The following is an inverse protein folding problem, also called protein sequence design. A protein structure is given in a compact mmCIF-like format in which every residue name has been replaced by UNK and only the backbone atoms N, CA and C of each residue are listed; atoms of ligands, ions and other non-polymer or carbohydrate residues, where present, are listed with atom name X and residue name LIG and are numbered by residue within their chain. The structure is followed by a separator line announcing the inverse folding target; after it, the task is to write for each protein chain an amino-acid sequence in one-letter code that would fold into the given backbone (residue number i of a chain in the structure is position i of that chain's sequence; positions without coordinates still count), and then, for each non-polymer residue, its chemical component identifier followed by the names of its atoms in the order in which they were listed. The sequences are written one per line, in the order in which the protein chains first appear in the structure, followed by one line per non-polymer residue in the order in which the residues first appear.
data_IF_168909877673
#
_entry.id   IF_168909877673
#
_cell.length_a   1.000
_cell.length_b   1.000
_cell.length_c   1.000
_cell.angle_alpha   90.00
_cell.angle_beta   90.00
_cell.angle_gamma   90.00
#
_symmetry.space_group_name_H-M   'P 1'
#
loop_
_entity.id
_entity.type
_entity.pdbx_description
1 polymer ?
#
# COMPACT_ATOMS: atom_id res chain seq x y z
N UNK A 1 18.36 12.25 -14.58
CA UNK A 1 18.94 10.67 -14.63
C UNK A 1 17.71 9.74 -14.40
N UNK A 2 16.49 10.60 -13.55
CA UNK A 2 15.07 9.46 -13.51
C UNK A 2 14.70 8.87 -14.93
N UNK A 3 14.65 10.00 -16.22
CA UNK A 3 14.37 10.03 -17.64
C UNK A 3 15.15 9.62 -18.51
N UNK A 4 16.58 9.79 -18.42
CA UNK A 4 17.28 8.79 -19.02
C UNK A 4 17.48 7.73 -18.67
N UNK A 5 17.00 6.69 -17.78
CA UNK A 5 17.07 5.21 -17.17
C UNK A 5 15.53 4.86 -17.48
N UNK A 6 14.82 5.55 -17.51
CA UNK A 6 13.01 4.82 -17.95
C UNK A 6 13.53 4.59 -19.68
N UNK A 7 14.08 5.59 -20.11
CA UNK A 7 14.44 5.70 -21.83
C UNK A 7 14.90 4.05 -22.37
N UNK A 8 16.28 3.84 -21.69
CA UNK A 8 17.34 3.15 -21.36
C UNK A 8 16.84 1.99 -21.49
N UNK A 9 15.62 1.60 -20.14
CA UNK A 9 15.10 0.39 -19.99
C UNK A 9 14.21 0.08 -20.90
N UNK A 10 13.47 1.09 -21.44
CA UNK A 10 12.53 0.62 -22.56
C UNK A 10 13.74 0.15 -23.81
N UNK A 11 14.31 1.13 -24.28
CA UNK A 11 15.27 0.75 -25.61
C UNK A 11 15.95 -0.46 -25.40
N UNK A 12 16.14 -0.85 -24.08
CA UNK A 12 16.92 -2.59 -23.90
C UNK A 12 15.84 -3.58 -24.10
N UNK A 13 14.47 -3.01 -23.53
CA UNK A 13 13.75 -4.05 -23.74
C UNK A 13 12.97 -3.97 -24.86
N UNK A 14 12.84 -3.02 -25.92
CA UNK A 14 12.53 -3.06 -27.59
C UNK A 14 13.39 -3.23 -28.42
N UNK A 15 14.76 -3.68 -28.22
CA UNK A 15 15.70 -4.20 -29.18
C UNK A 15 15.75 -5.17 -28.61
N UNK A 16 15.15 -6.24 -27.70
CA UNK A 16 15.18 -7.32 -27.35
C UNK A 16 16.73 -8.26 -26.98
N UNK A 17 17.68 -6.68 -26.53
CA UNK A 17 18.97 -7.27 -26.19
C UNK A 17 18.54 -7.99 -24.60
N UNK A 18 17.94 -7.10 -23.68
CA UNK A 18 17.39 -7.85 -22.52
C UNK A 18 16.17 -7.67 -21.91
N UNK A 19 15.24 -9.23 -22.27
CA UNK A 19 13.90 -8.78 -21.79
C UNK A 19 13.68 -8.28 -20.18
N UNK A 20 12.11 -7.70 -20.17
CA UNK A 20 11.81 -7.37 -18.44
C UNK A 20 11.71 -8.65 -18.12
N UNK A 21 12.95 -9.13 -16.88
CA UNK A 21 12.32 -10.03 -16.07
C UNK A 21 11.91 -9.69 -14.76
N UNK A 22 11.06 -10.10 -13.90
CA UNK A 22 11.38 -9.55 -12.43
C UNK A 22 12.31 -11.08 -11.94
N UNK A 23 12.07 -11.97 -11.89
CA UNK A 23 12.90 -12.66 -10.89
C UNK A 23 14.21 -12.49 -10.72
N UNK A 24 14.90 -12.39 -11.93
CA UNK A 24 15.86 -12.34 -12.52
C UNK A 24 16.71 -10.82 -12.68
N UNK A 25 16.02 -9.81 -12.06
CA UNK A 25 16.09 -8.43 -11.35
C UNK A 25 17.14 -7.56 -13.19
N UNK A 26 16.89 -8.23 -14.50
CA UNK A 26 17.14 -8.09 -15.62
C UNK A 26 17.51 -6.21 -15.30
N UNK A 27 18.76 -6.11 -15.44
CA UNK A 27 19.13 -4.75 -15.75
C UNK A 27 18.31 -3.76 -16.46
N UNK A 28 17.51 -4.07 -17.67
CA UNK A 28 16.27 -3.31 -17.90
C UNK A 28 15.28 -3.47 -17.00
N UNK A 29 14.87 -4.28 -16.23
CA UNK A 29 14.13 -3.84 -15.69
C UNK A 29 14.27 -2.84 -14.04
N UNK A 30 15.43 -2.92 -14.13
CA UNK A 30 15.78 -2.01 -12.70
C UNK A 30 15.76 -0.73 -13.13
N UNK A 31 16.85 -0.73 -14.37
CA UNK A 31 16.72 0.51 -14.89
C UNK A 31 14.92 1.42 -15.33
N UNK A 32 14.07 0.59 -15.65
CA UNK A 32 12.40 0.99 -15.91
C UNK A 32 12.28 1.21 -14.70
N UNK A 33 12.25 0.74 -13.52
CA UNK A 33 11.74 0.72 -12.34
C UNK A 33 12.12 1.87 -11.20
N UNK A 34 13.61 1.95 -11.79
CA UNK A 34 14.31 3.09 -10.85
C UNK A 34 14.27 4.29 -11.58
N UNK A 35 14.00 4.39 -13.11
CA UNK A 35 13.73 5.04 -13.51
C UNK A 35 12.23 6.38 -13.60
N UNK A 36 11.27 5.42 -13.17
CA UNK A 36 9.95 5.43 -12.83
C UNK A 36 9.52 6.06 -11.37
N UNK A 37 10.37 5.29 -10.35
CA UNK A 37 10.39 5.73 -9.13
C UNK A 37 11.37 7.34 -9.08
N UNK A 38 12.19 7.29 -9.77
CA UNK A 38 12.39 8.67 -9.61
C UNK A 38 12.01 9.80 -10.32
N UNK A 39 11.16 9.40 -11.02
CA UNK A 39 9.61 10.13 -11.69
C UNK A 39 8.90 10.44 -10.60
N UNK A 40 8.52 9.71 -10.50
CA UNK A 40 6.88 9.51 -9.28
C UNK A 40 7.62 9.88 -7.96
N UNK A 41 8.82 9.90 -7.99
CA UNK A 41 9.22 10.87 -6.45
C UNK A 41 9.37 12.75 -6.79
N UNK A 42 9.91 12.67 -8.06
CA UNK A 42 10.11 14.05 -8.44
C UNK A 42 8.69 14.88 -8.85
N UNK A 43 7.44 13.84 -9.08
CA UNK A 43 6.12 14.50 -8.78
C UNK A 43 5.31 14.74 -7.72
N UNK A 44 6.19 13.55 -6.78
CA UNK A 44 5.79 13.99 -4.94
C UNK A 44 5.99 15.03 -4.22
N UNK A 45 7.21 15.54 -5.15
CA UNK A 45 8.22 16.63 -4.77
C UNK A 45 7.65 18.04 -4.92
N UNK A 46 7.40 18.07 -6.51
CA UNK A 46 6.43 19.15 -6.91
C UNK A 46 5.52 19.00 -6.13
N UNK A 47 4.09 18.61 -5.84
CA UNK A 47 3.33 18.66 -5.43
C UNK A 47 2.73 18.72 -3.66
N UNK A 48 4.03 18.16 -3.43
CA UNK A 48 4.14 18.40 -1.73
C UNK A 48 4.52 19.90 -1.45
N UNK A 49 5.93 19.83 -1.71
CA UNK A 49 7.10 20.84 -1.55
C UNK A 49 6.64 21.88 -2.22
N UNK A 50 6.45 21.34 -3.74
CA UNK A 50 6.24 23.20 -4.36
C UNK A 50 4.87 23.99 -4.33
N UNK A 51 4.28 22.88 -4.74
CA UNK A 51 2.52 23.61 -4.52
C UNK A 51 1.67 23.76 -2.94
N UNK A 52 2.59 22.95 -1.90
CA UNK A 52 2.52 22.77 -0.48
C UNK A 52 1.06 22.42 -0.33
N UNK A 53 0.41 21.08 -0.85
CA UNK A 53 -0.74 20.51 -1.08
C UNK A 53 -0.09 19.35 -0.12
N UNK A 54 0.34 19.74 1.51
CA UNK A 54 0.70 18.77 2.87
C UNK A 54 -0.64 17.82 2.62
N UNK A 55 -1.70 18.50 3.15
CA UNK A 55 -2.70 18.38 3.92
C UNK A 55 -3.71 16.94 3.22
N UNK A 56 -3.34 16.55 1.70
CA UNK A 56 -3.99 14.99 1.37
C UNK A 56 -2.94 14.06 1.38
N UNK A 57 -1.70 14.59 1.75
CA UNK A 57 -0.54 13.56 2.14
C UNK A 57 -0.33 13.28 3.23
N UNK A 58 -0.97 13.84 4.36
CA UNK A 58 -0.56 13.49 5.10
C UNK A 58 -0.62 12.28 6.19
N UNK A 59 -2.02 11.50 5.71
CA UNK A 59 -2.41 9.94 5.66
C UNK A 59 -1.17 9.24 5.10
N UNK A 60 -0.46 9.55 3.82
CA UNK A 60 0.64 8.62 3.44
C UNK A 60 1.79 8.93 4.32
N UNK A 61 2.25 10.31 5.04
CA UNK A 61 3.29 10.19 5.61
C UNK A 61 3.18 9.27 6.69
N UNK A 62 2.06 9.52 7.66
CA UNK A 62 1.85 8.59 9.02
C UNK A 62 2.29 7.22 8.36
N UNK A 63 1.84 6.87 7.46
CA UNK A 63 2.30 5.05 7.37
C UNK A 63 3.57 4.88 6.84
N UNK A 64 4.04 5.57 6.36
CA UNK A 64 5.36 5.67 5.76
C UNK A 64 6.31 6.26 6.79
N UNK A 65 6.14 6.91 7.98
CA UNK A 65 6.87 7.04 9.15
C UNK A 65 6.73 5.62 10.22
N UNK A 66 5.85 5.00 10.17
CA UNK A 66 5.68 3.53 10.73
C UNK A 66 5.33 2.63 9.55
N UNK A 67 6.45 2.50 8.51
CA UNK A 67 6.07 1.43 7.37
C UNK A 67 6.26 0.10 7.93
N UNK A 68 7.16 -0.29 9.31
CA UNK A 68 7.31 -1.48 9.29
C UNK A 68 6.02 -2.15 10.33
N UNK A 69 5.73 -1.32 11.01
CA UNK A 69 4.71 -2.17 11.87
C UNK A 69 3.39 -2.26 10.72
N UNK A 70 2.98 -1.02 9.99
CA UNK A 70 2.10 -1.62 8.62
C UNK A 70 2.43 -2.09 8.22
N UNK A 71 3.11 -2.97 7.46
CA UNK A 71 3.71 -3.92 6.70
C UNK A 71 3.61 -5.06 7.13
N UNK A 72 3.99 -5.44 8.68
CA UNK A 72 3.65 -6.31 9.75
C UNK A 72 2.16 -6.77 10.02
N UNK A 73 1.78 -5.95 10.57
CA UNK A 73 0.38 -5.97 10.88
C UNK A 73 -0.58 -6.26 9.99
N UNK A 74 -0.31 -5.44 8.89
CA UNK A 74 -1.51 -5.07 7.65
C UNK A 74 -1.08 -5.79 6.96
N UNK A 75 -0.28 -5.80 6.17
CA UNK A 75 0.16 -6.77 4.94
C UNK A 75 0.35 -8.35 5.01
N UNK A 76 1.37 -8.39 5.88
CA UNK A 76 1.28 -9.93 6.33
C UNK A 76 0.11 -10.70 6.92
N UNK A 77 -0.98 -10.02 7.05
CA UNK A 77 -2.33 -10.12 7.55
C UNK A 77 -2.02 -10.77 9.36
N UNK A 78 -1.24 -10.35 9.75
CA UNK A 78 -0.76 -10.88 10.85
C UNK A 78 -2.19 -10.56 12.00
N UNK A 79 -2.61 -9.59 11.76
CA UNK A 79 -3.62 -8.58 11.84
C UNK A 79 -5.09 -9.26 12.24
N UNK A 80 -5.04 -9.35 10.96
CA UNK A 80 -6.48 -9.91 10.31
C UNK A 80 -6.24 -11.44 10.61
N UNK A 81 -5.16 -12.30 10.71
CA UNK A 81 -4.95 -13.62 11.09
C UNK A 81 -5.39 -13.65 12.54
N UNK A 82 -5.10 -12.65 13.74
CA UNK A 82 -5.10 -12.26 15.31
C UNK A 82 -7.04 -12.38 15.30
N UNK A 83 -7.46 -11.27 14.42
CA UNK A 83 -8.97 -10.93 14.19
C UNK A 83 -9.74 -12.62 13.87
N UNK A 84 -9.40 -13.25 12.88
CA UNK A 84 -9.85 -14.20 12.40
C UNK A 84 -9.77 -15.68 13.75
N UNK A 85 -8.71 -15.55 14.31
CA UNK A 85 -8.68 -16.48 15.26
C UNK A 85 -10.00 -16.48 16.58
N UNK A 86 -10.09 -15.42 16.64
CA UNK A 86 -11.28 -15.29 17.18
C UNK A 86 -12.91 -15.75 16.76
N UNK A 87 -13.13 -16.73 16.60
CA UNK A 87 -14.14 -17.26 16.29
C UNK A 87 -15.54 -17.26 16.64
N UNK A 88 -16.84 -16.80 16.31
CA UNK A 88 -17.65 -17.19 17.34
C UNK A 88 -18.61 -18.55 16.93
N UNK A 89 -18.62 -19.14 17.94
CA UNK A 89 -19.26 -20.33 17.59
C UNK A 89 -18.58 -21.65 16.28
N UNK A 90 -18.70 -21.03 15.17
CA UNK A 90 -18.37 -21.81 14.14
C UNK A 90 -17.37 -21.39 13.78
N UNK A 91 -16.45 -21.85 13.16
CA UNK A 91 -15.27 -21.67 12.35
C UNK A 91 -15.51 -20.54 10.52
N UNK A 92 -16.53 -20.97 10.45
CA UNK A 92 -17.04 -20.07 9.49
C UNK A 92 -17.66 -18.69 9.67
N UNK A 93 -17.93 -18.72 11.08
CA UNK A 93 -18.13 -17.07 11.66
C UNK A 93 -17.28 -16.49 12.04
N UNK A 94 -16.13 -16.01 11.32
CA UNK A 94 -15.29 -15.12 11.72
C UNK A 94 -15.80 -13.75 11.84
N UNK A 95 -15.49 -12.86 12.73
CA UNK A 95 -15.83 -11.53 13.47
C UNK A 95 -15.10 -10.41 11.86
N UNK A 96 -14.85 -11.38 10.76
CA UNK A 96 -14.33 -10.53 9.47
C UNK A 96 -15.28 -10.46 9.09
N UNK A 97 -16.24 -12.07 8.69
CA UNK A 97 -16.90 -12.41 7.59
C UNK A 97 -18.29 -11.74 8.28
N UNK A 98 -18.52 -11.38 9.53
CA UNK A 98 -19.61 -11.07 10.17
C UNK A 98 -19.84 -9.46 9.64
N UNK A 99 -18.53 -8.46 10.06
CA UNK A 99 -18.38 -6.96 10.17
C UNK A 99 -18.44 -7.00 8.32
N UNK A 100 -17.40 -7.62 7.49
CA UNK A 100 -17.42 -7.82 5.91
C UNK A 100 -19.40 -7.72 5.35
N UNK A 101 -20.10 -8.77 5.64
CA UNK A 101 -21.63 -8.95 5.72
C UNK A 101 -22.57 -7.91 6.03
N UNK A 102 -22.16 -7.54 7.46
CA UNK A 102 -23.29 -7.02 7.84
C UNK A 102 -23.04 -5.38 7.56
N UNK A 103 -21.33 -5.13 7.77
CA UNK A 103 -21.21 -3.45 7.58
C UNK A 103 -21.16 -2.98 6.06
N UNK A 104 -20.30 -3.66 5.07
CA UNK A 104 -20.07 -3.16 3.57
C UNK A 104 -21.12 -3.99 2.54
N UNK A 105 -21.63 -5.16 2.67
CA UNK A 105 -22.05 -5.89 1.77
C UNK A 105 -23.96 -5.74 1.67
N UNK A 106 -24.30 -5.61 3.45
CA UNK A 106 -25.51 -5.10 3.58
C UNK A 106 -26.48 -3.55 3.09
N UNK A 107 -25.07 -2.71 3.51
CA UNK A 107 -25.14 -1.14 2.79
C UNK A 107 -25.07 -0.90 1.46
N UNK A 108 -24.20 -1.74 1.07
CA UNK A 108 -23.96 -1.31 -0.25
C UNK A 108 -24.84 -2.32 -1.56
N UNK A 109 -25.52 -3.17 -0.97
CA UNK A 109 -25.84 -4.31 -1.84
C UNK A 109 -25.12 -5.15 -2.92
N UNK A 110 -24.28 -5.42 -2.72
CA UNK A 110 -23.08 -5.73 -4.19
C UNK A 110 -21.61 -6.30 -3.54
N UNK A 111 -21.27 -7.75 -3.73
CA UNK A 111 -20.42 -8.11 -3.10
C UNK A 111 -19.32 -7.70 -3.67
N UNK A 112 -19.21 -7.55 -4.86
CA UNK A 112 -17.61 -6.78 -5.52
C UNK A 112 -17.79 -5.50 -5.12
N UNK A 113 -18.34 -4.68 -4.76
CA UNK A 113 -18.08 -3.14 -4.05
C UNK A 113 -18.19 -3.32 -2.58
N UNK A 114 -18.63 -4.29 -1.83
CA UNK A 114 -18.38 -4.06 -0.31
C UNK A 114 -16.77 -5.01 -0.26
N UNK A 115 -16.41 -5.73 -0.82
CA UNK A 115 -14.94 -6.07 -0.88
C UNK A 115 -14.13 -5.16 -0.92
N UNK A 116 -13.75 -4.20 -2.19
CA UNK A 116 -13.45 -3.16 -2.32
C UNK A 116 -13.32 -2.09 -1.16
N UNK A 117 -14.85 -1.90 -0.48
CA UNK A 117 -14.49 -1.09 0.46
C UNK A 117 -14.07 -1.37 1.56
N UNK A 118 -14.57 -2.40 2.21
CA UNK A 118 -13.97 -3.16 3.10
C UNK A 118 -12.17 -2.88 3.36
N UNK A 119 -11.38 -3.40 1.90
CA UNK A 119 -9.77 -3.37 1.80
C UNK A 119 -9.57 -1.87 2.11
N UNK A 120 -10.40 -0.86 1.37
CA UNK A 120 -10.27 0.72 1.14
C UNK A 120 -10.50 1.43 2.76
N UNK A 121 -11.43 0.93 3.65
CA UNK A 121 -11.48 1.45 5.07
C UNK A 121 -11.06 0.53 6.32
N UNK A 122 -11.05 -0.68 5.99
CA UNK A 122 -10.93 -1.39 6.78
C UNK A 122 -9.33 -1.84 7.01
N UNK A 123 -8.57 -1.62 6.44
CA UNK A 123 -7.30 -2.33 6.27
C UNK A 123 -6.56 -1.04 5.84
N UNK A 124 -6.43 0.09 4.76
CA UNK A 124 -5.95 1.09 4.16
C UNK A 124 -6.30 2.29 5.26
N UNK A 125 -7.35 2.68 5.66
CA UNK A 125 -8.03 4.09 6.11
C UNK A 125 -7.64 3.25 7.89
N UNK A 126 -8.25 2.47 8.17
CA UNK A 126 -7.71 2.06 9.49
C UNK A 126 -6.30 2.44 9.98
N UNK A 127 -5.36 1.94 9.40
CA UNK A 127 -4.15 1.48 9.26
C UNK A 127 -3.34 3.16 9.07
N UNK A 128 -4.20 3.78 8.15
CA UNK A 128 -3.69 5.33 8.30
C UNK A 128 -3.94 5.88 9.65
N UNK A 129 -5.29 5.74 9.91
CA UNK A 129 -5.48 5.95 11.24
C UNK A 129 -4.70 5.56 12.45
N UNK A 130 -4.10 4.66 12.60
CA UNK A 130 -3.53 4.08 13.54
C UNK A 130 -2.15 4.30 13.60
N UNK A 131 -1.43 4.50 11.93
CA UNK A 131 -0.08 5.24 12.20
C UNK A 131 -0.34 6.50 12.55
N UNK A 132 -1.16 7.74 12.25
CA UNK A 132 -1.23 8.64 12.67
C UNK A 132 -1.02 9.04 13.97
N UNK A 133 -2.18 8.17 15.07
CA UNK A 133 -2.26 8.01 16.08
C UNK A 133 -0.55 7.94 16.80
N UNK A 134 -0.25 6.86 16.52
CA UNK A 134 1.17 6.35 16.78
C UNK A 134 2.21 7.10 16.90
N UNK A 135 2.01 8.03 15.29
CA UNK A 135 3.00 9.03 15.20
C UNK A 135 2.45 10.44 15.94
N UNK A 136 1.50 10.55 16.44
CA UNK A 136 1.14 12.01 17.63
C UNK A 136 1.77 11.04 18.93
N UNK A 137 2.07 10.08 19.35
CA UNK A 137 2.36 9.41 20.56
C UNK A 137 4.23 9.43 20.26
N UNK A 138 4.68 9.71 18.99
CA UNK A 138 6.29 9.60 19.11
C UNK A 138 6.70 8.09 19.14
N UNK A 139 5.75 7.50 18.88
CA UNK A 139 6.37 6.02 18.72
C UNK A 139 6.57 5.97 17.29
N UNK A 140 7.48 5.10 17.31
CA UNK A 140 8.00 4.50 16.27
C UNK A 140 8.56 3.46 15.59
N UNK A 141 8.36 2.75 15.02
CA UNK A 141 8.82 0.89 15.31
C UNK A 141 9.50 1.09 14.04
N UNK A 142 10.94 1.02 14.18
CA UNK A 142 12.00 1.02 13.06
C UNK A 142 12.98 -0.23 13.73
N UNK A 143 13.28 -0.92 12.18
CA UNK A 143 14.02 -1.61 12.28
C UNK A 143 15.80 -1.20 12.19
#
# INVERSE_FOLDING_TARGET
MGLSLLILGIILCFTHAIPLNKQLYTFSYVCVTAGAAALLFSAFYVLVDIWNLKIPFLPLKWIGMNAMLVYVMAAEGIFAGFINGWYYKDPHNTLVHWIQKHVFIGVWRSRRVGILLYVIFAEILFWAIVAGVLHRFGIHWKL
#
